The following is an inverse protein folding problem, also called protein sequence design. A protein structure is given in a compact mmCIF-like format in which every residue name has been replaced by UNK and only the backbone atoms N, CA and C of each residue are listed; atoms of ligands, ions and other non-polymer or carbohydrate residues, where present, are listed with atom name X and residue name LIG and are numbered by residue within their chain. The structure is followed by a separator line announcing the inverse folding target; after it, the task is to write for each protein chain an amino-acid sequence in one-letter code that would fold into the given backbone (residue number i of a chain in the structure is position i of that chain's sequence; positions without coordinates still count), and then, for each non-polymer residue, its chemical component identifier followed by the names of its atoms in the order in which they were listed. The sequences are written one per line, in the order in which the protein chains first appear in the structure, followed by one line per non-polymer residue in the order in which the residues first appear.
data_IF_254838442683
#
_entry.id   IF_254838442683
#
_cell.length_a   1.000
_cell.length_b   1.000
_cell.length_c   1.000
_cell.angle_alpha   90.00
_cell.angle_beta   90.00
_cell.angle_gamma   90.00
#
_symmetry.space_group_name_H-M   'P 1'
#
loop_
_entity.id
_entity.type
_entity.pdbx_description
1 polymer ?
#
# COMPACT_ATOMS: atom_id res chain seq x y z
N UNK A 1 -17.07 9.39 -3.62
CA UNK A 1 -17.18 8.07 -3.53
C UNK A 1 -16.07 8.22 -3.33
N UNK A 2 -15.88 6.93 -1.86
CA UNK A 2 -14.22 6.88 -1.20
C UNK A 2 -14.14 5.60 -2.00
N UNK A 3 -13.21 5.53 -2.96
CA UNK A 3 -12.46 4.55 -3.81
C UNK A 3 -12.41 3.33 -2.55
N UNK A 4 -11.22 3.74 -1.40
CA UNK A 4 -10.58 2.77 -1.09
C UNK A 4 -11.77 2.52 0.53
N UNK A 5 -12.26 0.98 0.21
CA UNK A 5 -13.41 0.89 1.10
C UNK A 5 -13.11 0.58 2.44
N UNK A 6 -11.77 0.48 2.90
CA UNK A 6 -11.12 -0.18 4.20
C UNK A 6 -10.76 1.33 4.45
N UNK A 7 -10.63 1.37 6.08
CA UNK A 7 -10.06 2.06 7.76
C UNK A 7 -8.52 1.72 7.19
N UNK A 8 -7.89 2.84 8.46
CA UNK A 8 -6.61 2.30 8.51
C UNK A 8 -6.99 1.59 9.97
N UNK A 9 -7.57 1.16 10.71
CA UNK A 9 -7.37 0.16 11.40
C UNK A 9 -7.92 -1.24 10.84
N UNK A 10 -8.96 -0.90 10.00
CA UNK A 10 -8.76 -2.30 9.22
C UNK A 10 -7.73 -2.77 8.28
N UNK A 11 -7.07 -1.97 8.01
CA UNK A 11 -5.49 -2.43 7.15
C UNK A 11 -4.85 -2.69 8.35
N UNK A 12 -4.52 -2.29 9.48
CA UNK A 12 -3.92 -2.69 10.01
C UNK A 12 -4.10 -4.07 11.15
N UNK A 13 -5.29 -4.23 11.57
CA UNK A 13 -6.04 -5.96 11.38
C UNK A 13 -6.00 -6.87 10.67
N UNK A 14 -5.95 -6.42 9.06
CA UNK A 14 -5.36 -7.22 8.03
C UNK A 14 -3.78 -7.42 8.19
N UNK A 15 -2.94 -6.48 7.94
CA UNK A 15 -1.56 -6.91 8.40
C UNK A 15 -1.02 -7.57 9.32
N UNK A 16 -1.88 -7.34 10.42
CA UNK A 16 -1.58 -7.95 11.77
C UNK A 16 -1.85 -9.95 11.45
N UNK A 17 -3.12 -9.91 11.25
CA UNK A 17 -4.09 -11.19 10.78
C UNK A 17 -3.20 -12.20 9.96
N UNK A 18 -2.17 -11.51 8.74
CA UNK A 18 -1.03 -12.45 7.88
C UNK A 18 0.31 -12.36 8.48
N UNK A 19 0.35 -11.66 9.52
CA UNK A 19 1.71 -11.97 10.51
C UNK A 19 2.60 -10.91 10.08
N UNK A 20 2.61 -9.68 9.41
CA UNK A 20 3.22 -9.00 8.69
C UNK A 20 3.00 -7.52 9.51
N UNK A 21 4.15 -6.71 9.79
CA UNK A 21 4.12 -5.60 10.74
C UNK A 21 3.73 -4.09 9.74
N UNK A 22 4.13 -4.22 8.39
CA UNK A 22 3.93 -3.43 7.44
C UNK A 22 3.69 -3.49 5.70
N UNK A 23 3.29 -3.05 5.33
CA UNK A 23 3.10 -3.17 4.07
C UNK A 23 4.34 -3.40 3.18
N UNK A 24 5.47 -2.68 3.69
CA UNK A 24 6.41 -3.19 3.37
C UNK A 24 7.25 -4.97 3.08
N UNK A 25 6.98 -5.38 4.37
CA UNK A 25 6.50 -6.49 4.68
C UNK A 25 6.15 -7.79 3.76
N UNK A 26 4.69 -7.01 3.65
CA UNK A 26 4.02 -7.98 2.54
C UNK A 26 4.01 -7.86 1.30
N UNK A 27 4.88 -7.18 0.78
CA UNK A 27 5.18 -7.19 0.05
C UNK A 27 7.16 -7.53 -0.39
N UNK A 28 7.75 -7.92 0.32
CA UNK A 28 9.30 -8.52 0.42
C UNK A 28 9.75 -9.56 -0.13
N UNK A 29 8.60 -10.35 -1.02
CA UNK A 29 8.80 -11.19 -2.11
C UNK A 29 9.43 -10.19 -3.40
N UNK A 30 9.00 -9.22 -3.50
CA UNK A 30 9.07 -8.23 -4.95
C UNK A 30 10.66 -7.89 -4.47
N UNK A 31 11.61 -8.76 -5.89
CA UNK A 31 13.26 -7.58 -4.98
C UNK A 31 13.04 -6.07 -5.03
N UNK A 32 13.95 -5.60 -4.26
CA UNK A 32 14.37 -4.14 -4.35
C UNK A 32 14.76 -3.57 -5.63
N UNK A 33 15.73 -4.50 -6.67
CA UNK A 33 15.55 -3.72 -7.66
C UNK A 33 14.76 -3.63 -9.15
N UNK A 34 13.97 -4.38 -8.34
CA UNK A 34 12.32 -4.79 -9.31
C UNK A 34 11.08 -3.14 -9.02
N UNK A 35 11.52 -2.57 -7.65
CA UNK A 35 10.58 -1.82 -7.11
C UNK A 35 11.07 -0.29 -7.59
N UNK A 36 10.04 0.55 -8.08
CA UNK A 36 10.16 1.65 -8.47
C UNK A 36 11.01 2.13 -7.44
N UNK A 37 11.44 3.09 -7.39
CA UNK A 37 12.54 3.59 -6.65
C UNK A 37 12.00 5.39 -5.77
N UNK A 38 11.35 6.03 -7.22
CA UNK A 38 10.55 7.36 -7.48
C UNK A 38 9.15 7.48 -7.43
N UNK A 39 8.59 8.33 -7.10
CA UNK A 39 6.74 8.60 -7.28
C UNK A 39 6.64 8.53 -9.18
N UNK A 40 5.81 8.02 -8.99
CA UNK A 40 4.59 7.86 -10.65
C UNK A 40 4.54 8.88 -11.16
N UNK A 41 5.02 8.95 -12.44
CA UNK A 41 5.00 10.33 -12.74
C UNK A 41 3.55 10.56 -14.02
N UNK A 42 2.33 10.92 -12.91
CA UNK A 42 1.40 11.14 -13.19
C UNK A 42 0.93 12.80 -12.65
N UNK A 43 0.15 13.48 -13.18
CA UNK A 43 -0.40 14.73 -12.25
C UNK A 43 -0.86 14.48 -11.08
N UNK A 44 -1.66 15.75 -10.26
CA UNK A 44 -1.97 15.36 -9.08
C UNK A 44 -3.58 14.94 -8.97
N UNK A 45 -3.84 14.35 -7.91
CA UNK A 45 -5.09 13.75 -8.03
C UNK A 45 -5.97 14.72 -7.84
N UNK A 46 -7.19 14.60 -9.15
CA UNK A 46 -8.19 15.67 -9.19
C UNK A 46 -9.53 14.85 -7.83
N UNK A 47 -10.25 15.75 -7.50
CA UNK A 47 -11.29 15.96 -6.97
C UNK A 47 -12.63 15.12 -8.11
N UNK A 48 -13.57 13.88 -7.10
CA UNK A 48 -14.46 13.67 -8.21
C UNK A 48 -15.67 14.87 -8.15
#
# INVERSE_FOLDING_TARGET
MRYIPTTEEQKKEMLKEIGVSSFKDLIKSIPQSLRLKEKLSIPEAMSE
#
